data_IF_369052817745
#
_entry.id   IF_369052817745
#
_cell.length_a   1.000
_cell.length_b   1.000
_cell.length_c   1.000
_cell.angle_alpha   90.00
_cell.angle_beta   90.00
_cell.angle_gamma   90.00
#
_symmetry.space_group_name_H-M   'P 1'
#
loop_
_entity.id
_entity.type
_entity.pdbx_description
1 polymer ?
#
# COMPACT_ATOMS: atom_id res chain seq x y z
N UNK A 1 -18.35 -5.38 -1.20
CA UNK A 1 -19.19 -5.35 -0.52
C UNK A 1 -19.77 -5.54 0.66
N UNK A 2 -19.11 -6.48 1.25
CA UNK A 2 -19.59 -6.96 2.85
C UNK A 2 -18.88 -6.30 3.75
N UNK A 3 -18.32 -5.10 3.56
CA UNK A 3 -17.62 -4.56 4.72
C UNK A 3 -18.63 -3.14 4.77
N UNK A 4 -18.80 -2.65 4.19
CA UNK A 4 -20.18 -1.47 4.32
C UNK A 4 -21.32 -2.00 4.71
N UNK A 5 -21.83 -3.10 4.74
CA UNK A 5 -22.83 -3.49 5.42
C UNK A 5 -22.73 -3.71 6.54
N UNK A 6 -21.89 -4.05 7.54
CA UNK A 6 -20.92 -3.99 8.92
C UNK A 6 -20.79 -2.39 9.65
N UNK A 7 -19.92 -2.16 8.81
CA UNK A 7 -19.55 -0.66 9.47
C UNK A 7 -20.57 0.78 9.53
N UNK A 8 -21.26 0.54 8.85
CA UNK A 8 -22.53 1.49 7.81
C UNK A 8 -21.27 2.61 6.50
N UNK A 9 -21.92 2.82 5.53
CA UNK A 9 -21.43 3.98 4.68
C UNK A 9 -19.81 4.84 4.95
N UNK A 10 -20.34 5.72 6.33
CA UNK A 10 -19.24 6.68 6.88
C UNK A 10 -18.15 5.87 6.70
N UNK A 11 -18.11 4.89 8.11
CA UNK A 11 -16.76 4.00 8.32
C UNK A 11 -16.39 3.96 7.06
N UNK A 12 -16.84 3.13 6.25
CA UNK A 12 -16.05 3.02 4.79
C UNK A 12 -15.82 3.81 3.83
N UNK A 13 -16.23 4.72 3.68
CA UNK A 13 -15.91 6.12 2.63
C UNK A 13 -14.75 7.03 3.89
N UNK A 14 -15.02 6.93 5.26
CA UNK A 14 -13.36 7.23 5.69
C UNK A 14 -12.08 6.50 5.49
N UNK A 15 -12.32 5.31 5.66
CA UNK A 15 -11.12 4.20 5.29
C UNK A 15 -11.09 4.55 3.88
N UNK A 16 -11.88 4.40 2.57
CA UNK A 16 -11.02 4.64 1.27
C UNK A 16 -10.57 6.30 0.99
N UNK A 17 -10.90 7.13 1.61
CA UNK A 17 -10.08 8.34 2.06
C UNK A 17 -8.67 8.32 2.21
N UNK A 18 -9.30 7.25 3.22
CA UNK A 18 -7.43 7.68 4.30
C UNK A 18 -6.52 6.42 2.83
N UNK A 19 -6.86 5.13 2.82
CA UNK A 19 -5.78 4.38 1.65
C UNK A 19 -6.00 5.27 0.16
N UNK A 20 -6.71 6.18 0.09
CA UNK A 20 -6.17 7.30 -0.93
C UNK A 20 -5.18 8.52 -0.74
N UNK A 21 -5.34 8.66 0.35
CA UNK A 21 -4.53 9.47 1.00
C UNK A 21 -2.71 9.15 1.40
N UNK A 22 -2.85 7.46 1.38
CA UNK A 22 -1.34 6.88 1.16
C UNK A 22 -1.12 6.16 0.11
N UNK A 23 -2.12 5.90 -0.50
CA UNK A 23 -1.24 6.37 -2.27
C UNK A 23 -1.17 7.07 -3.03
N UNK A 24 -1.44 8.25 -2.41
CA UNK A 24 -0.99 9.88 -2.94
C UNK A 24 0.41 9.93 -2.29
N UNK A 25 0.91 9.70 -1.05
CA UNK A 25 2.11 9.38 -0.62
C UNK A 25 2.99 8.72 -1.08
N UNK A 26 2.32 7.39 -1.22
CA UNK A 26 3.58 6.33 -2.02
C UNK A 26 3.32 7.00 -3.72
N UNK A 27 2.64 7.35 -4.05
CA UNK A 27 3.09 7.41 -5.64
C UNK A 27 4.37 9.26 -5.82
N UNK A 28 4.28 10.05 -4.65
CA UNK A 28 5.02 10.85 -4.58
C UNK A 28 6.19 11.09 -4.30
N UNK A 29 6.53 10.11 -3.28
CA UNK A 29 7.61 9.58 -2.43
C UNK A 29 7.73 8.48 -2.73
N UNK A 30 7.89 7.65 -3.74
CA UNK A 30 8.37 6.02 -3.76
C UNK A 30 8.05 5.57 -4.76
N UNK A 31 7.69 6.29 -5.69
CA UNK A 31 7.07 5.84 -7.31
C UNK A 31 8.62 6.29 -8.20
N UNK A 32 9.17 5.05 -8.35
CA UNK A 32 10.76 5.11 -9.35
C UNK A 32 9.90 5.04 -11.13
N UNK A 33 8.90 5.26 -11.34
CA UNK A 33 7.91 5.18 -12.29
C UNK A 33 7.50 3.94 -13.13
N UNK A 34 8.23 2.85 -11.85
CA UNK A 34 7.64 0.96 -12.40
C UNK A 34 6.97 0.31 -11.17
N UNK A 35 6.78 1.35 -10.12
CA UNK A 35 5.84 0.13 -8.66
C UNK A 35 4.35 0.92 -8.79
N UNK A 36 4.21 1.86 -9.67
CA UNK A 36 2.78 2.48 -9.68
C UNK A 36 1.38 0.88 -9.35
N UNK A 37 1.78 0.39 -10.21
CA UNK A 37 0.73 -0.89 -10.25
C UNK A 37 0.46 -1.58 -9.09
N UNK A 38 2.18 -1.95 -8.42
CA UNK A 38 2.17 -2.20 -7.35
C UNK A 38 1.32 -1.44 -5.98
N UNK A 39 1.60 -0.33 -6.12
CA UNK A 39 1.02 0.21 -5.02
C UNK A 39 -0.49 0.26 -4.69
N UNK A 40 -0.95 0.81 -6.07
CA UNK A 40 -2.22 0.74 -6.34
C UNK A 40 -3.27 -0.68 -6.09
N UNK A 41 -2.23 -1.91 -6.46
CA UNK A 41 -2.80 -3.04 -6.12
C UNK A 41 -3.03 -3.32 -4.09
N UNK A 42 -1.60 -3.02 -3.88
CA UNK A 42 -1.49 -2.91 -2.67
C UNK A 42 -2.51 -2.78 -1.57
N UNK A 43 -2.69 -0.99 -1.92
CA UNK A 43 -3.55 -0.13 -1.48
C UNK A 43 -4.95 -0.24 -1.37
N UNK A 44 -5.57 -1.50 -2.50
CA UNK A 44 -6.64 -1.49 -2.99
C UNK A 44 -7.11 -3.32 -1.97
N UNK A 45 -6.18 -3.92 -1.74
CA UNK A 45 -5.92 -5.33 -0.97
C UNK A 45 -5.80 -5.12 0.28
N UNK A 46 -4.52 -4.72 0.78
CA UNK A 46 -4.37 -4.50 2.57
C UNK A 46 -4.90 -4.03 2.95
N UNK A 47 -5.30 -4.25 4.46
CA UNK A 47 -6.22 -3.25 5.36
C UNK A 47 -5.95 -1.83 5.55
N UNK A 48 -6.29 -1.29 5.85
CA UNK A 48 -6.03 0.38 6.42
C UNK A 48 -4.93 0.11 7.21
N UNK A 49 -5.00 -0.75 8.50
CA UNK A 49 -4.26 -1.12 9.04
C UNK A 49 -2.67 -1.77 8.76
N UNK A 50 -2.72 -2.34 7.86
CA UNK A 50 -1.74 -2.64 7.47
C UNK A 50 -0.81 -1.89 6.65
N UNK A 51 -1.32 -1.07 5.85
CA UNK A 51 -1.32 -0.01 5.30
C UNK A 51 -0.57 1.41 6.18
N UNK A 52 -0.93 1.44 6.86
CA UNK A 52 -0.57 2.20 8.44
C UNK A 52 0.87 1.90 9.08
N UNK A 53 0.75 0.58 9.31
CA UNK A 53 1.90 -0.43 9.79
C UNK A 53 3.03 0.20 8.64
N UNK A 54 2.67 -0.16 7.62
CA UNK A 54 3.96 0.15 6.20
C UNK A 54 4.17 1.35 6.49
N UNK A 55 3.85 2.07 6.68
CA UNK A 55 4.18 3.89 6.13
C UNK A 55 4.89 4.32 7.98
N UNK A 56 4.18 3.41 9.25
CA UNK A 56 5.30 3.47 10.62
C UNK A 56 7.06 3.37 10.51
N UNK A 57 6.76 1.81 10.01
CA UNK A 57 8.20 1.27 9.16
C UNK A 57 8.97 2.47 8.58
N UNK A 58 8.00 2.82 7.44
CA UNK A 58 9.19 3.73 6.42
C UNK A 58 9.60 5.12 7.55
N UNK A 59 9.06 5.60 8.45
CA UNK A 59 8.95 6.38 9.42
C UNK A 59 10.12 6.22 9.96
N UNK A 60 10.03 5.29 10.89
CA UNK A 60 11.31 4.43 11.72
C UNK A 60 12.69 4.15 11.45
N UNK A 61 12.50 4.25 9.90
CA UNK A 61 13.88 3.77 8.91
C UNK A 61 14.64 4.55 9.37
N UNK A 62 15.74 4.91 9.82
CA UNK A 62 16.94 6.11 9.93
C UNK A 62 17.83 6.39 9.12
N UNK A 63 17.89 5.56 8.08
CA UNK A 63 18.65 5.83 6.63
C UNK A 63 17.76 5.80 6.11
N UNK A 64 16.38 5.96 5.89
CA UNK A 64 15.74 6.52 4.40
C UNK A 64 16.03 7.54 3.87
N UNK A 65 16.61 8.69 4.41
CA UNK A 65 17.13 9.90 3.80
C UNK A 65 18.54 9.89 3.12
N UNK A 66 19.29 9.01 3.39
CA UNK A 66 20.25 8.46 2.79
C UNK A 66 20.04 7.69 1.37
N UNK A 67 19.35 7.03 1.59
CA UNK A 67 18.70 5.89 0.01
C UNK A 67 18.75 6.99 -0.98
N UNK A 68 19.03 6.22 -2.06
CA UNK A 68 18.46 6.88 -3.71
C UNK A 68 17.14 6.58 -3.59
N UNK A 69 16.75 7.61 -4.41
CA UNK A 69 14.91 7.38 -4.88
C UNK A 69 14.73 5.74 -5.32
N UNK A 70 15.60 5.28 -5.71
CA UNK A 70 15.37 3.80 -6.22
C UNK A 70 15.47 2.66 -5.31
N UNK A 71 16.49 3.08 -4.11
CA UNK A 71 16.04 2.14 -3.08
C UNK A 71 15.08 2.26 -2.04
N UNK A 72 14.73 3.52 -2.10
CA UNK A 72 13.60 3.85 -1.14
C UNK A 72 12.39 3.58 -1.92
N UNK A 73 12.52 3.58 -2.98
CA UNK A 73 10.62 2.94 -3.71
C UNK A 73 11.48 1.58 -3.91
N UNK A 74 12.09 0.30 -3.58
CA UNK A 74 12.40 -0.97 -3.89
C UNK A 74 12.39 -1.04 -2.24
N UNK A 75 12.64 -0.40 -1.17
CA UNK A 75 12.16 -0.73 0.24
C UNK A 75 10.88 -0.98 0.52
N UNK A 76 10.16 0.05 0.04
CA UNK A 76 8.82 0.31 0.53
C UNK A 76 7.73 -0.91 -0.33
N UNK A 77 8.26 -1.05 -1.49
CA UNK A 77 7.62 -2.35 -2.30
C UNK A 77 8.11 -3.18 -1.74
N UNK A 78 9.17 -3.55 -0.90
CA UNK A 78 9.47 -5.37 0.46
C UNK A 78 8.25 -4.99 0.88
N UNK A 79 8.30 -3.74 2.31
CA UNK A 79 7.03 -3.80 3.25
C UNK A 79 5.51 -4.08 2.97
N UNK A 80 5.19 -3.64 1.48
CA UNK A 80 4.04 -3.88 0.94
C UNK A 80 4.08 -5.36 0.62
N UNK A 81 4.79 -5.79 0.32
CA UNK A 81 5.21 -7.15 0.04
C UNK A 81 4.82 -8.17 1.17
N UNK A 82 5.71 -8.04 1.98
CA UNK A 82 5.44 -8.61 3.20
C UNK A 82 4.28 -8.73 3.56
N UNK A 83 4.08 -7.59 4.22
CA UNK A 83 2.48 -7.05 4.56
C UNK A 83 1.60 -7.87 3.91
N UNK A 84 1.28 -8.18 2.07
CA UNK A 84 0.61 -8.85 1.63
C UNK A 84 0.78 -10.68 1.84
N UNK A 85 2.06 -10.87 2.03
CA UNK A 85 2.41 -12.38 2.69
C UNK A 85 1.94 -12.76 3.76
N UNK A 86 1.73 -11.80 4.94
CA UNK A 86 1.58 -12.24 6.33
C UNK A 86 -0.16 -12.21 6.18
N UNK A 87 -0.74 -11.78 5.12
CA UNK A 87 -2.04 -11.81 5.01
C UNK A 87 -2.50 -12.93 3.69
N UNK A 88 -1.46 -14.05 3.09
CA UNK A 88 -1.50 -14.48 2.46
C UNK A 88 -2.36 -14.22 0.84
N UNK A 89 -1.78 -12.69 0.30
CA UNK A 89 -2.78 -12.05 -0.47
C UNK A 89 -1.59 -11.82 -1.40
N UNK A 90 -1.53 -12.38 -2.99
CA UNK A 90 -1.20 -12.31 -3.78
C UNK A 90 -0.79 -10.48 -4.41
N UNK A 91 0.17 -9.99 -4.59
CA UNK A 91 -0.28 -8.73 -4.95
C UNK A 91 0.10 -8.44 -6.65
N UNK A 92 0.16 -9.78 -7.16
CA UNK A 92 0.37 -10.22 -8.77
C UNK A 92 -1.19 -9.77 -9.62
N UNK A 93 -1.47 -9.14 -10.32
CA UNK A 93 -2.23 -9.04 -10.97
C UNK A 93 -2.59 -10.29 -12.08
N UNK A 94 -3.70 -10.92 -11.78
CA UNK A 94 -4.19 -12.00 -12.96
C UNK A 94 -4.46 -11.57 -14.08
N UNK A 95 -4.54 -11.90 -15.32
CA UNK A 95 -4.71 -11.49 -15.96
C UNK A 95 -5.98 -12.48 -16.41
N UNK A 96 -7.28 -11.50 -16.41
CA UNK A 96 -8.45 -12.49 -17.09
C UNK A 96 -8.60 -13.52 -18.05
N UNK A 97 -8.38 -14.98 -17.82
CA UNK A 97 -8.38 -15.82 -18.90
C UNK A 97 -9.87 -15.10 -19.97
N UNK A 98 -9.40 -14.94 -21.04
CA UNK A 98 -10.41 -14.61 -22.47
C UNK A 98 -11.29 -16.05 -22.75
#
# INVERSE_FOLDING_TARGET
MEKAKRLGIDAYNAEQAEKANILEVLLSNYNDGRKKTLFCVAVNLLELQDLQTVLKEIDCKPDMETLTFKEKSAFVAGLLQDAAVMKNIDLNLRKKKG
#
